data_IF_132354237098
#
_entry.id   IF_132354237098
#
_cell.length_a   1.000
_cell.length_b   1.000
_cell.length_c   1.000
_cell.angle_alpha   90.00
_cell.angle_beta   90.00
_cell.angle_gamma   90.00
#
_symmetry.space_group_name_H-M   'P 1'
#
loop_
_entity.id
_entity.type
_entity.pdbx_description
1 polymer ?
#
# COMPACT_ATOMS: atom_id res chain seq x y z
N UNK A 1 -33.45 38.97 29.57
CA UNK A 1 -33.13 39.38 28.51
C UNK A 1 -33.70 39.33 27.28
N UNK A 2 -34.61 39.61 26.85
CA UNK A 2 -35.16 40.02 25.23
C UNK A 2 -35.74 40.91 24.93
N UNK A 3 -34.68 41.98 25.49
CA UNK A 3 -35.43 43.48 24.89
C UNK A 3 -34.35 43.82 23.65
N UNK A 4 -33.13 43.51 23.85
CA UNK A 4 -32.08 43.82 22.52
C UNK A 4 -32.01 43.07 21.40
N UNK A 5 -32.83 41.88 21.18
CA UNK A 5 -33.25 41.55 20.03
C UNK A 5 -34.31 41.69 19.46
N UNK A 6 -35.38 42.23 20.27
CA UNK A 6 -36.25 43.08 19.45
C UNK A 6 -36.54 44.52 19.14
N UNK A 7 -35.29 45.12 19.43
CA UNK A 7 -34.57 46.25 19.21
C UNK A 7 -34.32 46.28 18.23
N UNK A 8 -33.28 45.05 17.69
CA UNK A 8 -32.42 44.84 16.38
C UNK A 8 -33.31 44.42 15.23
N UNK A 9 -34.18 43.85 15.24
CA UNK A 9 -35.47 43.16 14.70
C UNK A 9 -36.33 44.59 13.64
N UNK A 10 -36.32 45.35 15.11
CA UNK A 10 -37.25 46.73 14.72
C UNK A 10 -36.15 48.21 13.81
N UNK A 11 -34.91 47.98 14.26
CA UNK A 11 -34.30 48.80 13.20
C UNK A 11 -33.92 48.18 11.73
N UNK A 12 -34.06 46.83 11.36
CA UNK A 12 -33.79 46.68 10.48
C UNK A 12 -35.05 46.42 9.69
N UNK A 13 -36.01 46.63 10.08
CA UNK A 13 -36.86 46.73 9.78
C UNK A 13 -37.51 48.23 9.58
N UNK A 14 -37.18 49.53 10.17
CA UNK A 14 -37.05 50.44 9.94
C UNK A 14 -36.48 50.98 8.43
N UNK A 15 -34.62 49.76 8.63
CA UNK A 15 -34.02 50.25 7.27
C UNK A 15 -34.43 49.58 6.33
N UNK A 16 -35.29 48.40 6.23
CA UNK A 16 -35.43 48.23 4.99
C UNK A 16 -36.43 48.99 4.84
N UNK A 17 -37.25 49.34 5.29
CA UNK A 17 -38.53 50.48 4.95
C UNK A 17 -37.98 51.75 4.45
N UNK A 18 -36.79 52.35 5.09
CA UNK A 18 -36.77 52.88 4.49
C UNK A 18 -35.84 53.16 3.21
N UNK A 19 -34.98 51.83 2.86
CA UNK A 19 -34.18 51.92 1.93
C UNK A 19 -35.39 51.54 0.66
N UNK A 20 -36.65 51.02 0.60
CA UNK A 20 -37.73 50.36 0.16
C UNK A 20 -38.21 51.80 -0.86
N UNK A 21 -38.50 52.72 0.38
CA UNK A 21 -38.45 54.26 -0.13
C UNK A 21 -38.18 55.21 -0.73
N UNK A 22 -36.96 55.35 -0.75
CA UNK A 22 -35.63 55.73 -1.01
C UNK A 22 -34.68 55.27 -2.13
N UNK A 23 -35.09 54.09 -2.31
CA UNK A 23 -34.15 53.23 -3.29
C UNK A 23 -34.34 53.34 -4.64
N UNK A 24 -33.37 52.81 -5.50
CA UNK A 24 -33.89 52.45 -6.55
C UNK A 24 -33.60 50.98 -7.20
N UNK A 25 -34.95 50.59 -8.00
CA UNK A 25 -35.07 49.28 -8.28
C UNK A 25 -33.84 49.01 -9.61
N UNK A 26 -33.20 47.18 -8.94
CA UNK A 26 -32.30 47.56 -9.56
C UNK A 26 -32.95 45.87 -10.18
N UNK A 27 -32.16 45.36 -10.97
CA UNK A 27 -31.92 44.45 -11.00
C UNK A 27 -32.23 42.93 -10.27
N UNK A 28 -33.00 42.14 -10.16
CA UNK A 28 -33.40 41.00 -9.08
C UNK A 28 -31.51 40.40 -8.56
N UNK A 29 -31.38 40.46 -7.35
CA UNK A 29 -30.69 39.55 -6.58
C UNK A 29 -31.14 38.39 -6.38
N UNK A 30 -30.42 37.07 -5.93
CA UNK A 30 -30.72 35.68 -5.98
C UNK A 30 -31.93 35.72 -5.21
N UNK A 31 -31.93 36.14 -4.29
CA UNK A 31 -32.94 36.21 -2.96
C UNK A 31 -34.25 36.73 -3.62
N UNK A 32 -34.26 37.79 -3.94
CA UNK A 32 -35.49 38.39 -4.93
C UNK A 32 -35.75 37.54 -5.66
N UNK A 33 -35.24 37.41 -7.12
CA UNK A 33 -35.48 36.50 -7.86
C UNK A 33 -35.98 35.59 -7.59
N UNK A 34 -35.89 34.25 -6.60
CA UNK A 34 -36.28 33.37 -5.84
C UNK A 34 -37.61 33.73 -5.59
N UNK A 35 -37.99 34.82 -4.69
CA UNK A 35 -39.21 34.87 -4.07
C UNK A 35 -39.92 36.26 -4.91
N UNK A 36 -39.90 36.41 -6.23
CA UNK A 36 -40.48 37.20 -7.13
C UNK A 36 -40.98 38.48 -6.35
N UNK A 37 -39.44 39.20 -5.87
CA UNK A 37 -39.94 40.44 -5.00
C UNK A 37 -38.72 41.59 -6.03
N UNK A 38 -39.63 42.83 -6.09
CA UNK A 38 -38.35 44.05 -6.45
C UNK A 38 -37.66 44.20 -5.53
N UNK A 39 -35.93 43.86 -5.99
CA UNK A 39 -34.64 44.32 -6.31
C UNK A 39 -34.65 45.83 -5.42
N UNK A 40 -35.00 46.64 -4.35
CA UNK A 40 -34.73 48.12 -3.91
C UNK A 40 -33.42 48.02 -3.60
N UNK A 41 -32.57 48.83 -3.96
CA UNK A 41 -31.09 49.19 -3.19
C UNK A 41 -31.13 50.99 -3.15
N UNK A 42 -30.70 51.33 -1.81
CA UNK A 42 -30.48 52.87 -1.59
C UNK A 42 -28.89 52.88 -1.96
N UNK A 43 -28.74 54.05 -2.50
CA UNK A 43 -27.37 54.57 -2.52
C UNK A 43 -26.34 54.12 -1.36
N UNK A 44 -25.11 53.90 -2.11
CA UNK A 44 -24.04 53.79 -0.82
C UNK A 44 -24.65 52.05 0.02
N UNK A 45 -25.66 51.26 -0.40
CA UNK A 45 -26.18 50.33 0.47
C UNK A 45 -25.43 49.06 0.00
N UNK A 46 -24.89 48.07 0.52
CA UNK A 46 -24.97 46.67 -0.41
C UNK A 46 -25.97 45.79 -0.57
N UNK A 47 -27.03 46.06 0.33
CA UNK A 47 -28.17 45.23 0.48
C UNK A 47 -29.44 45.79 0.10
N UNK A 48 -30.68 45.22 -0.62
CA UNK A 48 -31.79 45.46 -1.06
C UNK A 48 -32.46 45.23 0.16
N UNK A 49 -33.65 46.33 -0.06
CA UNK A 49 -34.33 46.20 1.37
C UNK A 49 -35.27 45.20 1.61
N UNK A 50 -35.71 43.96 0.54
CA UNK A 50 -36.16 42.77 1.29
C UNK A 50 -34.99 42.10 2.20
N UNK A 51 -33.63 41.80 0.98
CA UNK A 51 -32.86 41.23 1.89
C UNK A 51 -32.32 41.68 3.51
N UNK A 52 -32.21 43.27 3.48
CA UNK A 52 -31.94 43.76 4.53
C UNK A 52 -33.01 43.45 5.68
N UNK A 53 -33.99 43.46 5.72
CA UNK A 53 -35.78 42.67 5.93
C UNK A 53 -35.47 41.55 6.92
N UNK A 54 -34.53 40.60 6.04
CA UNK A 54 -34.71 39.04 6.37
C UNK A 54 -33.42 39.03 7.04
N UNK A 55 -32.75 39.98 6.67
CA UNK A 55 -31.03 39.66 7.58
C UNK A 55 -30.30 38.62 6.57
N UNK A 56 -30.69 38.63 5.14
CA UNK A 56 -30.02 37.72 4.34
C UNK A 56 -28.91 38.62 3.57
N UNK A 57 -27.91 37.36 3.52
CA UNK A 57 -26.70 38.06 2.11
C UNK A 57 -27.34 38.48 0.99
N UNK A 58 -27.17 39.44 0.38
CA UNK A 58 -27.77 40.03 -1.12
C UNK A 58 -26.59 40.32 -2.00
N UNK A 59 -26.54 39.87 -3.28
CA UNK A 59 -25.76 40.24 -4.20
C UNK A 59 -26.41 41.03 -5.64
N UNK A 60 -27.19 42.04 -4.71
CA UNK A 60 -28.23 42.71 -5.63
C UNK A 60 -26.45 44.36 -6.33
N UNK A 61 -25.94 44.38 -5.54
CA UNK A 61 -24.85 44.79 -6.25
C UNK A 61 -23.40 43.86 -6.60
N UNK A 62 -23.03 44.51 -7.69
CA UNK A 62 -21.74 44.20 -8.22
C UNK A 62 -20.06 43.55 -7.35
N UNK A 63 -19.63 42.60 -7.23
CA UNK A 63 -18.52 42.37 -6.32
C UNK A 63 -17.77 43.64 -6.21
N UNK A 64 -16.66 43.89 -5.08
CA UNK A 64 -15.78 45.06 -4.92
C UNK A 64 -14.34 44.68 -5.89
N UNK A 65 -13.84 45.44 -6.18
CA UNK A 65 -12.24 44.97 -6.64
C UNK A 65 -11.50 44.21 -5.70
N UNK A 66 -11.70 44.54 -4.09
CA UNK A 66 -11.11 43.84 -3.42
C UNK A 66 -11.83 42.42 -3.01
N UNK A 67 -13.30 41.81 -3.47
CA UNK A 67 -13.38 40.53 -3.75
C UNK A 67 -12.79 39.68 -5.27
N UNK A 68 -13.03 40.78 -5.61
CA UNK A 68 -12.20 40.13 -7.15
C UNK A 68 -10.48 39.84 -7.01
N UNK A 69 -10.04 40.64 -5.99
CA UNK A 69 -8.58 40.83 -5.86
C UNK A 69 -8.69 39.44 -4.81
N UNK A 70 -9.35 39.07 -4.00
CA UNK A 70 -9.23 37.45 -3.08
C UNK A 70 -9.53 36.60 -3.65
N UNK A 71 -10.60 36.40 -5.25
CA UNK A 71 -10.71 35.51 -5.85
C UNK A 71 -9.69 34.86 -6.93
N UNK A 72 -9.09 36.14 -7.65
CA UNK A 72 -7.59 35.81 -8.59
C UNK A 72 -6.56 35.49 -7.35
N UNK A 73 -6.42 35.69 -6.05
CA UNK A 73 -5.49 34.97 -4.93
C UNK A 73 -5.97 33.78 -4.79
N UNK A 74 -6.57 32.97 -4.67
CA UNK A 74 -7.31 32.00 -4.60
C UNK A 74 -7.31 31.06 -5.33
N UNK A 75 -7.71 31.32 -6.95
CA UNK A 75 -7.46 31.08 -8.10
C UNK A 75 -6.02 30.19 -8.11
N UNK A 76 -4.96 31.81 -7.78
CA UNK A 76 -3.52 31.40 -8.10
C UNK A 76 -3.01 30.30 -7.09
N UNK A 77 -3.51 30.26 -6.12
CA UNK A 77 -3.26 29.23 -4.45
C UNK A 77 -3.58 27.94 -5.41
N UNK A 78 -4.72 28.07 -5.81
CA UNK A 78 -5.31 26.39 -6.39
C UNK A 78 -4.60 25.82 -7.04
N UNK A 79 -4.34 26.60 -8.59
CA UNK A 79 -3.25 25.98 -9.40
C UNK A 79 -1.78 25.64 -8.95
N UNK A 80 -1.18 26.33 -8.08
CA UNK A 80 -0.62 26.13 -7.49
C UNK A 80 -0.43 25.03 -6.33
N UNK A 81 -1.71 24.60 -5.96
CA UNK A 81 -1.49 23.49 -5.16
C UNK A 81 -1.81 22.32 -6.15
N UNK A 82 -2.57 22.35 -7.20
CA UNK A 82 -2.89 21.38 -8.09
C UNK A 82 -1.53 21.27 -8.79
N UNK A 83 -0.63 21.76 -9.20
CA UNK A 83 0.83 21.26 -9.55
C UNK A 83 1.48 20.69 -9.15
N UNK A 84 1.28 21.18 -7.44
CA UNK A 84 2.27 20.13 -6.46
C UNK A 84 1.67 19.02 -6.34
N UNK A 85 0.64 18.83 -6.02
CA UNK A 85 -0.12 17.66 -6.54
C UNK A 85 0.00 16.27 -7.38
N UNK A 86 -0.02 17.13 -8.66
CA UNK A 86 -0.06 16.63 -9.78
C UNK A 86 1.51 15.82 -9.74
N UNK A 87 2.42 16.46 -9.25
CA UNK A 87 4.10 16.38 -9.30
C UNK A 87 3.97 15.15 -8.19
N UNK A 88 3.65 15.22 -7.12
CA UNK A 88 3.46 13.92 -6.32
C UNK A 88 2.49 12.49 -6.78
N UNK A 89 1.48 13.00 -7.40
CA UNK A 89 1.03 11.78 -7.97
C UNK A 89 2.13 11.18 -9.10
N UNK A 90 2.90 12.00 -9.77
CA UNK A 90 3.94 11.17 -10.50
C UNK A 90 4.67 10.79 -10.08
N UNK A 91 5.37 11.33 -9.07
CA UNK A 91 6.56 10.41 -8.35
C UNK A 91 5.91 9.21 -7.24
N UNK A 92 4.64 9.11 -6.82
CA UNK A 92 4.33 7.86 -6.24
C UNK A 92 4.14 7.28 -7.53
N UNK A 93 3.44 7.55 -8.48
CA UNK A 93 3.12 6.36 -9.76
C UNK A 93 4.53 5.52 -10.03
N UNK A 94 5.96 6.76 -10.17
CA UNK A 94 6.70 5.90 -10.17
C UNK A 94 7.48 5.01 -9.48
N UNK A 95 7.21 5.20 -8.03
CA UNK A 95 7.56 4.48 -6.86
C UNK A 95 7.12 3.12 -6.69
N UNK A 96 5.47 3.22 -7.37
CA UNK A 96 4.45 1.94 -7.69
C UNK A 96 4.98 1.17 -8.12
N UNK A 97 5.67 1.66 -9.21
CA UNK A 97 6.09 1.01 -10.38
C UNK A 97 7.29 0.33 -10.20
N UNK A 98 8.45 0.57 -9.62
CA UNK A 98 9.23 0.31 -8.68
C UNK A 98 8.85 -1.30 -7.92
N UNK A 99 8.17 -0.38 -7.22
CA UNK A 99 7.97 -1.43 -6.11
C UNK A 99 7.26 -2.56 -6.53
N UNK A 100 6.49 -2.50 -7.28
CA UNK A 100 5.58 -3.83 -8.35
C UNK A 100 6.86 -4.41 -8.97
N UNK A 101 7.75 -3.91 -10.19
CA UNK A 101 9.07 -4.59 -10.68
C UNK A 101 9.69 -5.81 -9.57
N UNK A 102 9.87 -4.94 -8.50
CA UNK A 102 10.38 -5.24 -7.49
C UNK A 102 9.87 -6.89 -7.41
N UNK A 103 8.28 -7.01 -6.50
CA UNK A 103 7.46 -7.60 -6.15
C UNK A 103 7.63 -8.78 -7.06
N UNK A 104 7.64 -8.67 -8.60
CA UNK A 104 7.63 -9.86 -9.42
C UNK A 104 8.70 -10.21 -9.68
N UNK A 105 9.90 -9.93 -9.41
CA UNK A 105 11.35 -10.77 -9.29
C UNK A 105 11.24 -11.25 -8.45
N UNK A 106 11.02 -10.90 -6.80
CA UNK A 106 11.04 -11.66 -5.92
C UNK A 106 10.05 -13.28 -5.86
N UNK A 107 8.84 -13.14 -6.38
CA UNK A 107 7.93 -13.88 -7.06
C UNK A 107 8.37 -14.87 -7.76
N UNK A 108 9.34 -14.11 -8.96
CA UNK A 108 10.08 -15.29 -9.74
C UNK A 108 10.99 -16.30 -9.10
N UNK A 109 12.02 -15.86 -8.38
CA UNK A 109 12.86 -15.94 -7.30
C UNK A 109 12.38 -17.20 -6.28
N UNK A 110 11.25 -16.78 -5.43
CA UNK A 110 10.65 -17.72 -4.75
C UNK A 110 10.32 -19.03 -5.40
N UNK A 111 9.30 -18.81 -6.46
CA UNK A 111 9.32 -20.00 -7.25
C UNK A 111 10.33 -20.99 -8.39
N UNK A 112 11.30 -20.31 -8.45
CA UNK A 112 12.96 -20.64 -8.79
C UNK A 112 12.76 -21.78 -7.70
N UNK A 113 13.27 -20.79 -6.60
CA UNK A 113 13.43 -21.89 -4.95
C UNK A 113 12.61 -23.01 -4.74
N UNK A 114 11.37 -22.88 -4.76
CA UNK A 114 10.16 -23.81 -4.88
C UNK A 114 10.88 -25.22 -5.55
N UNK A 115 10.93 -24.59 -6.48
CA UNK A 115 11.13 -25.77 -7.99
C UNK A 115 12.22 -26.37 -7.15
N UNK A 116 13.32 -25.83 -7.17
CA UNK A 116 14.75 -26.53 -6.95
C UNK A 116 14.66 -27.14 -5.48
N UNK A 117 13.71 -26.89 -4.45
CA UNK A 117 13.83 -27.32 -3.44
C UNK A 117 12.96 -28.88 -3.51
N UNK A 118 12.24 -28.74 -4.20
CA UNK A 118 11.38 -29.61 -4.42
C UNK A 118 11.84 -30.76 -5.62
N UNK A 119 12.55 -30.54 -6.18
CA UNK A 119 13.93 -31.85 -7.16
C UNK A 119 14.78 -31.90 -6.31
N UNK A 120 15.22 -31.34 -5.34
CA UNK A 120 16.55 -31.69 -4.10
C UNK A 120 15.34 -33.16 -3.12
N UNK A 121 14.32 -32.44 -2.58
CA UNK A 121 13.90 -33.31 -2.22
C UNK A 121 13.24 -34.45 -2.74
N UNK A 122 12.56 -34.70 -3.89
CA UNK A 122 13.06 -36.12 -4.77
C UNK A 122 13.70 -36.97 -5.09
N UNK A 123 14.80 -36.42 -5.31
CA UNK A 123 16.62 -36.81 -5.46
C UNK A 123 16.75 -37.15 -3.86
N UNK A 124 16.87 -36.58 -3.15
CA UNK A 124 17.02 -37.30 -1.38
C UNK A 124 16.22 -38.73 -1.25
N UNK A 125 14.64 -38.14 -1.57
CA UNK A 125 13.93 -39.48 -0.94
C UNK A 125 13.88 -40.79 -2.06
N UNK A 126 14.57 -40.38 -3.48
CA UNK A 126 14.97 -41.73 -4.11
C UNK A 126 16.50 -42.58 -3.63
N UNK A 127 17.28 -41.55 -3.42
CA UNK A 127 18.83 -42.10 -2.39
C UNK A 127 18.32 -42.88 -0.95
N UNK A 128 17.41 -42.61 -1.06
CA UNK A 128 16.86 -43.34 1.33
C UNK A 128 15.89 -44.46 0.42
N UNK A 129 15.41 -44.47 -0.68
CA UNK A 129 14.77 -45.54 -1.19
C UNK A 129 15.67 -46.91 -1.54
N UNK A 130 16.82 -46.28 -1.92
CA UNK A 130 17.53 -46.77 -2.20
C UNK A 130 18.53 -47.96 -1.45
N UNK A 131 18.77 -46.95 -0.48
CA UNK A 131 19.60 -47.70 0.59
C UNK A 131 18.63 -48.51 1.33
N UNK A 132 17.53 -48.28 1.84
CA UNK A 132 16.24 -49.12 2.18
C UNK A 132 16.39 -50.36 1.60
N UNK A 133 16.09 -50.59 -0.01
CA UNK A 133 16.42 -51.37 -0.69
C UNK A 133 17.96 -52.70 -0.92
N UNK A 134 18.66 -51.68 -0.15
CA UNK A 134 19.96 -52.35 -0.28
C UNK A 134 20.15 -52.80 1.10
N UNK A 135 19.61 -52.16 1.77
CA UNK A 135 20.05 -53.22 3.63
C UNK A 135 18.81 -53.89 3.46
N UNK A 136 17.84 -53.95 3.16
CA UNK A 136 16.85 -55.47 2.81
C UNK A 136 17.62 -56.39 2.18
N UNK A 137 18.62 -56.36 0.75
CA UNK A 137 19.35 -57.10 0.33
C UNK A 137 20.38 -58.09 1.18
N UNK A 138 21.12 -57.21 1.86
CA UNK A 138 21.86 -57.64 2.89
C UNK A 138 21.10 -58.54 3.90
N UNK A 139 20.14 -57.71 4.88
CA UNK A 139 19.35 -58.90 5.16
C UNK A 139 19.19 -60.36 4.86
N UNK A 140 18.45 -59.98 3.89
CA UNK A 140 17.86 -61.21 2.93
C UNK A 140 19.00 -62.35 3.22
N UNK A 141 20.57 -61.57 2.27
CA UNK A 141 21.69 -62.54 1.68
C UNK A 141 22.09 -62.91 3.31
N UNK A 142 21.92 -62.50 4.71
CA UNK A 142 22.55 -62.70 5.56
C UNK A 142 21.63 -64.10 6.45
N UNK A 143 20.33 -63.54 6.22
CA UNK A 143 19.17 -65.20 6.83
C UNK A 143 19.66 -66.40 5.48
N UNK A 144 19.80 -66.08 4.85
CA UNK A 144 20.21 -67.34 3.15
C UNK A 144 21.29 -67.91 4.09
N UNK A 145 22.34 -67.15 4.19
CA UNK A 145 23.45 -67.36 4.71
C UNK A 145 23.35 -68.45 6.01
N UNK A 146 22.51 -68.04 6.89
CA UNK A 146 22.09 -68.82 8.43
C UNK A 146 21.59 -70.30 7.67
N UNK A 147 20.58 -69.79 6.87
CA UNK A 147 19.45 -71.06 6.10
C UNK A 147 20.53 -72.41 5.32
N UNK A 148 21.72 -72.08 5.31
CA UNK A 148 22.72 -73.66 4.55
C UNK A 148 22.92 -74.44 5.94
N UNK A 149 22.51 -75.96 6.02
CA UNK A 149 23.09 -76.70 6.56
C UNK A 149 24.66 -76.77 7.05
N UNK A 150 25.01 -76.70 8.22
CA UNK A 150 26.52 -76.75 8.71
C UNK A 150 26.84 -78.03 8.48
N UNK A 151 27.75 -78.76 7.17
CA UNK A 151 28.64 -79.99 7.37
C UNK A 151 29.66 -79.95 8.53
N UNK A 152 29.14 -81.93 9.15
CA UNK A 152 30.62 -81.83 10.22
C UNK A 152 32.19 -81.21 9.78
N UNK A 153 32.64 -80.97 11.12
CA UNK A 153 34.18 -81.00 10.91
C UNK A 153 34.96 -82.32 10.86
N UNK A 154 35.90 -82.40 9.94
CA UNK A 154 36.71 -83.19 9.50
C UNK A 154 38.65 -82.80 9.82
N UNK A 155 38.77 -83.52 10.85
CA UNK A 155 40.35 -83.31 11.40
C UNK A 155 41.75 -82.47 10.17
N UNK A 156 42.72 -81.85 10.80
CA UNK A 156 43.93 -81.90 10.77
C UNK A 156 44.85 -82.39 9.79
N UNK A 157 45.95 -81.84 9.08
CA UNK A 157 47.00 -80.91 9.79
C UNK A 157 47.73 -80.86 8.26
N UNK A 158 48.19 -79.28 8.49
CA UNK A 158 49.29 -79.04 8.47
C UNK A 158 50.27 -77.57 7.57
N UNK A 159 51.33 -77.20 8.92
CA UNK A 159 52.20 -76.29 8.89
C UNK A 159 52.03 -75.20 7.49
N UNK A 160 52.28 -73.90 7.42
CA UNK A 160 53.33 -73.23 7.50
C UNK A 160 53.47 -71.49 8.04
N UNK A 161 54.11 -71.39 8.81
CA UNK A 161 54.78 -70.21 8.45
C UNK A 161 55.67 -69.24 7.99
N UNK A 162 55.38 -67.83 7.66
CA UNK A 162 55.90 -66.96 8.04
C UNK A 162 55.14 -65.57 7.77
N UNK A 163 55.87 -64.73 8.84
CA UNK A 163 55.52 -63.16 9.23
C UNK A 163 56.44 -62.42 8.36
N UNK A 164 55.18 -61.67 8.16
CA UNK A 164 55.37 -60.34 7.36
C UNK A 164 54.80 -58.85 7.86
N UNK A 165 55.51 -58.70 8.76
CA UNK A 165 55.70 -56.84 8.64
C UNK A 165 55.02 -56.13 8.13
N UNK A 166 53.78 -55.70 9.69
CA UNK A 166 53.06 -53.86 9.66
C UNK A 166 54.35 -53.18 9.91
N UNK A 167 54.67 -52.78 8.39
CA UNK A 167 55.63 -51.19 8.40
C UNK A 167 55.51 -50.51 7.18
N UNK A 168 54.47 -50.10 6.69
CA UNK A 168 54.18 -48.78 5.83
C UNK A 168 52.85 -48.19 5.45
N UNK A 169 52.94 -47.62 6.70
CA UNK A 169 51.09 -46.41 6.67
C UNK A 169 52.09 -44.64 7.19
N UNK A 170 52.62 -44.37 5.84
CA UNK A 170 52.34 -42.76 6.38
C UNK A 170 51.87 -42.14 5.75
N UNK A 171 51.29 -41.09 7.30
CA UNK A 171 50.48 -40.37 7.64
C UNK A 171 50.18 -38.81 6.69
N UNK A 172 51.33 -38.56 6.65
CA UNK A 172 52.23 -37.07 6.28
C UNK A 172 51.19 -37.06 4.69
N UNK A 173 50.85 -37.50 3.81
CA UNK A 173 50.02 -36.63 2.56
C UNK A 173 48.64 -36.51 2.72
N UNK A 174 48.57 -34.84 3.17
CA UNK A 174 47.37 -34.06 2.32
C UNK A 174 47.37 -33.26 3.31
N UNK A 175 47.89 -31.87 3.11
CA UNK A 175 47.63 -30.82 3.78
C UNK A 175 46.92 -29.56 2.47
N UNK A 176 45.84 -28.77 3.07
CA UNK A 176 45.27 -28.44 2.07
C UNK A 176 45.55 -27.03 2.42
N UNK A 177 45.74 -26.76 0.90
CA UNK A 177 46.44 -25.80 0.45
C UNK A 177 45.55 -24.56 0.77
N UNK A 178 45.23 -23.35 1.71
CA UNK A 178 44.21 -22.25 1.51
C UNK A 178 44.61 -21.48 0.29
#
# INVERSE_FOLDING_TARGET
>A
MSSSKHTKIKERQLLADRIEKNGIPMSPCSNCLRSDRECIVAPGHRRCSECTRRNSQCNACAPSPADWEKLRKEEERLEAEEEAAAFQEREAHLCAQEAYARRMRLRKQQKALKTCGAEMLRRGLHSLDELEAAEERERAALAEANHLPTAPPTTSPEVFDPELDFSTFDPAALSPSY
#
